data_IF_754830651703
#
_entry.id   IF_754830651703
#
_cell.length_a   1.000
_cell.length_b   1.000
_cell.length_c   1.000
_cell.angle_alpha   90.00
_cell.angle_beta   90.00
_cell.angle_gamma   90.00
#
_symmetry.space_group_name_H-M   'P 1'
#
loop_
_entity.id
_entity.type
_entity.pdbx_description
1 polymer ?
#
# COMPACT_ATOMS: atom_id res chain seq x y z
N UNK A 1 15.70 20.56 -20.90
CA UNK A 1 14.56 19.76 -21.09
C UNK A 1 14.73 18.62 -20.28
N UNK A 2 13.27 18.93 -19.65
CA UNK A 2 13.00 18.21 -18.48
C UNK A 2 12.55 17.27 -19.26
N UNK A 3 13.53 15.89 -18.74
CA UNK A 3 13.24 14.24 -18.48
C UNK A 3 12.70 14.14 -17.91
N UNK A 4 10.91 13.61 -18.32
CA UNK A 4 10.08 12.55 -17.50
C UNK A 4 10.46 11.64 -17.53
N UNK A 5 11.28 11.36 -16.37
CA UNK A 5 11.45 10.09 -15.86
C UNK A 5 10.11 9.91 -15.11
N UNK A 6 9.84 8.68 -15.76
CA UNK A 6 8.24 8.00 -15.35
C UNK A 6 9.12 6.69 -14.81
N UNK A 7 9.63 6.57 -13.37
CA UNK A 7 10.08 5.35 -12.80
C UNK A 7 9.16 4.37 -12.45
N UNK A 8 9.25 3.46 -12.52
CA UNK A 8 8.17 2.17 -12.10
C UNK A 8 9.29 1.63 -10.97
N UNK A 9 9.06 1.61 -9.56
CA UNK A 9 9.40 1.06 -8.64
C UNK A 9 9.12 -0.24 -7.88
N UNK A 10 9.58 -1.09 -7.63
CA UNK A 10 8.96 -2.13 -7.03
C UNK A 10 9.64 -2.48 -5.77
N UNK A 11 9.27 -2.12 -4.27
CA UNK A 11 9.98 -2.07 -2.71
C UNK A 11 9.41 -3.58 -2.58
N UNK A 12 10.66 -4.09 -1.97
CA UNK A 12 9.86 -5.49 -1.37
C UNK A 12 10.90 -6.37 -1.92
N UNK A 13 10.71 -7.36 -1.38
CA UNK A 13 10.91 -9.09 -1.80
C UNK A 13 10.09 -9.95 -1.44
N UNK A 14 10.43 -11.39 -2.38
CA UNK A 14 10.04 -12.40 -1.22
C UNK A 14 10.32 -13.10 -0.33
N UNK A 15 10.22 -14.13 0.80
CA UNK A 15 11.30 -14.68 1.96
C UNK A 15 11.48 -15.82 1.37
N UNK A 16 11.02 -16.29 0.02
CA UNK A 16 11.76 -17.90 -0.42
C UNK A 16 11.70 -17.02 -2.29
N UNK A 17 12.46 -17.57 -2.74
CA UNK A 17 12.78 -17.11 -4.17
C UNK A 17 11.95 -18.54 -4.87
N UNK A 18 11.22 -18.61 -5.51
CA UNK A 18 10.57 -19.81 -6.43
C UNK A 18 10.29 -19.13 -7.88
N UNK A 19 10.01 -20.14 -8.97
CA UNK A 19 10.09 -20.12 -10.53
C UNK A 19 9.33 -18.48 -10.82
N UNK A 20 8.56 -18.22 -10.50
CA UNK A 20 7.57 -17.86 -10.64
C UNK A 20 8.27 -16.10 -10.39
N UNK A 21 8.66 -15.87 -8.90
CA UNK A 21 9.42 -15.18 -8.28
C UNK A 21 10.44 -14.47 -9.09
N UNK A 22 11.49 -15.01 -9.70
CA UNK A 22 12.70 -14.93 -10.24
C UNK A 22 11.91 -14.67 -11.92
N UNK A 23 11.14 -15.54 -12.63
CA UNK A 23 10.87 -14.70 -13.72
C UNK A 23 10.01 -13.56 -13.62
N UNK A 24 9.31 -13.21 -12.49
CA UNK A 24 8.76 -12.00 -11.88
C UNK A 24 9.93 -10.65 -12.10
N UNK A 25 10.99 -11.04 -11.68
CA UNK A 25 11.84 -10.29 -11.26
C UNK A 25 12.93 -9.80 -12.58
N UNK A 26 12.99 -10.99 -13.26
CA UNK A 26 13.70 -11.04 -14.65
C UNK A 26 12.96 -10.08 -15.38
N UNK A 27 11.23 -10.52 -15.86
CA UNK A 27 10.72 -9.18 -16.41
C UNK A 27 10.63 -7.93 -15.95
N UNK A 28 10.47 -7.93 -14.96
CA UNK A 28 10.50 -6.54 -14.22
C UNK A 28 12.01 -5.69 -14.84
N UNK A 29 13.11 -6.51 -14.58
CA UNK A 29 14.15 -5.75 -15.04
C UNK A 29 14.47 -5.32 -16.89
N UNK A 30 13.66 -6.09 -17.57
CA UNK A 30 13.78 -5.95 -18.38
C UNK A 30 12.72 -4.84 -19.33
N UNK A 31 11.91 -4.36 -18.50
CA UNK A 31 10.59 -3.40 -18.71
C UNK A 31 11.47 -2.11 -18.11
N UNK A 32 12.53 -2.10 -17.58
CA UNK A 32 12.90 -0.88 -16.83
C UNK A 32 12.58 -0.75 -15.30
N UNK A 33 12.16 -1.77 -14.86
CA UNK A 33 11.52 -1.39 -13.53
C UNK A 33 12.13 -1.77 -12.38
N UNK A 34 12.80 -0.43 -11.83
CA UNK A 34 13.44 -0.44 -10.28
C UNK A 34 13.34 -1.56 -9.30
N UNK A 35 14.16 -2.79 -9.37
CA UNK A 35 13.84 -3.44 -7.76
C UNK A 35 14.62 -3.75 -6.85
N UNK A 36 14.03 -2.60 -5.49
CA UNK A 36 15.07 -2.60 -4.58
C UNK A 36 15.58 -3.66 -3.52
N UNK A 37 14.55 -4.21 -3.81
CA UNK A 37 14.63 -5.69 -2.23
C UNK A 37 13.51 -4.63 -1.28
N UNK A 38 14.25 -5.56 -0.19
CA UNK A 38 13.76 -4.80 0.98
C UNK A 38 14.06 -3.59 1.62
N UNK A 39 13.65 -2.78 1.47
CA UNK A 39 14.05 -1.19 2.40
C UNK A 39 12.90 -0.82 3.46
N UNK A 40 13.87 -0.38 4.30
CA UNK A 40 13.52 0.43 5.58
C UNK A 40 13.79 1.98 5.75
N UNK A 41 13.35 2.49 7.10
CA UNK A 41 13.81 3.95 7.04
C UNK A 41 13.95 4.84 6.39
N UNK A 42 15.23 5.44 6.52
CA UNK A 42 15.52 6.73 5.61
C UNK A 42 15.08 6.39 4.36
N UNK A 43 15.91 5.43 3.55
CA UNK A 43 15.23 4.77 2.07
C UNK A 43 14.13 4.55 1.56
N UNK A 44 13.04 4.19 2.26
CA UNK A 44 11.51 3.65 2.48
C UNK A 44 10.93 5.17 2.51
N UNK A 45 11.50 6.01 3.87
CA UNK A 45 10.68 7.52 3.31
C UNK A 45 11.27 8.41 2.53
N UNK A 46 12.28 8.32 1.62
CA UNK A 46 12.70 8.98 0.64
C UNK A 46 11.86 8.82 -0.53
N UNK A 47 12.21 7.36 -0.96
CA UNK A 47 10.98 6.72 -1.88
C UNK A 47 9.61 7.44 -1.94
N UNK A 48 8.86 6.42 -0.49
CA UNK A 48 7.35 7.59 -0.36
C UNK A 48 7.20 9.09 -0.47
N UNK A 49 8.26 9.55 0.04
CA UNK A 49 8.34 11.55 -0.03
C UNK A 49 8.48 12.15 -1.43
N UNK A 50 8.79 11.08 -2.09
CA UNK A 50 9.05 11.68 -3.33
C UNK A 50 8.02 11.09 -4.65
N UNK A 51 7.38 9.59 -4.34
CA UNK A 51 6.61 8.94 -5.06
C UNK A 51 5.03 9.76 -5.93
N UNK A 52 4.85 9.55 -7.29
CA UNK A 52 3.78 10.30 -7.70
C UNK A 52 2.94 9.47 -7.21
N UNK A 53 2.39 8.68 -6.82
CA UNK A 53 1.75 7.64 -6.65
C UNK A 53 1.84 6.07 -5.95
N UNK A 54 1.31 5.59 -5.40
CA UNK A 54 1.15 4.46 -4.69
C UNK A 54 0.30 3.27 -5.66
N UNK A 55 0.81 2.14 -5.51
CA UNK A 55 0.19 0.97 -6.34
C UNK A 55 0.27 -0.25 -5.35
N UNK A 56 -0.78 -0.98 -5.14
CA UNK A 56 -0.88 -2.33 -4.45
C UNK A 56 -1.82 -2.93 -5.34
N UNK A 57 -1.67 -3.73 -6.33
CA UNK A 57 -2.36 -4.63 -7.16
C UNK A 57 -2.54 -6.46 -6.14
N UNK A 58 -3.20 -6.20 -5.03
CA UNK A 58 -2.92 -7.01 -4.32
C UNK A 58 -4.21 -8.16 -4.42
N UNK A 59 -4.09 -9.43 -4.56
CA UNK A 59 -5.05 -10.68 -4.52
C UNK A 59 -5.82 -11.15 -3.52
N UNK A 60 -4.79 -10.59 -2.26
CA UNK A 60 -4.70 -11.20 -1.07
C UNK A 60 -4.32 -10.21 0.47
N UNK A 61 -4.95 -10.02 1.05
CA UNK A 61 -4.04 -9.19 2.27
C UNK A 61 -5.28 -9.54 3.08
N UNK A 62 -4.44 -8.99 4.46
CA UNK A 62 -5.54 -8.92 5.84
C UNK A 62 -5.31 -7.50 5.96
N UNK A 63 -4.16 -6.76 6.67
CA UNK A 63 -4.41 -5.48 7.20
C UNK A 63 -3.31 -4.99 6.12
N UNK A 64 -3.67 -4.17 5.10
CA UNK A 64 -3.04 -3.82 4.19
C UNK A 64 -2.07 -2.47 4.54
N UNK A 65 -0.93 -2.72 5.42
CA UNK A 65 -0.14 -1.75 6.22
C UNK A 65 0.55 -0.81 5.23
N UNK A 66 1.17 -1.71 4.05
CA UNK A 66 1.80 -0.60 3.17
C UNK A 66 1.01 0.34 2.72
N UNK A 67 -0.77 0.11 2.15
CA UNK A 67 -1.29 0.88 1.67
C UNK A 67 -1.57 2.13 2.87
N UNK A 68 -1.39 1.67 4.11
CA UNK A 68 -2.09 3.03 5.29
C UNK A 68 -0.38 3.46 5.31
N UNK A 69 0.46 3.49 5.38
CA UNK A 69 1.75 4.05 5.19
C UNK A 69 1.95 5.18 3.83
N UNK A 70 1.43 4.51 2.43
CA UNK A 70 1.60 5.64 1.82
C UNK A 70 0.23 6.57 1.51
N UNK A 71 -0.89 6.24 2.54
CA UNK A 71 -1.70 7.42 2.86
C UNK A 71 -1.22 7.85 3.88
N UNK A 72 0.05 7.91 4.88
CA UNK A 72 0.63 8.84 5.86
C UNK A 72 0.94 9.90 5.47
N UNK A 73 1.85 9.41 3.75
CA UNK A 73 2.57 10.66 3.02
C UNK A 73 1.86 11.28 2.09
N UNK A 74 0.02 10.73 2.27
CA UNK A 74 -0.60 11.74 1.43
C UNK A 74 -0.65 11.39 0.36
N UNK A 75 -0.28 10.12 -0.54
CA UNK A 75 0.07 9.85 -2.52
C UNK A 75 -1.32 9.53 -2.29
N UNK A 76 -1.56 9.85 -3.37
CA UNK A 76 -2.22 9.17 -4.39
C UNK A 76 -2.26 7.72 -4.54
N UNK A 77 -3.67 6.71 -3.84
CA UNK A 77 -3.34 5.42 -4.00
C UNK A 77 -4.02 5.33 -5.17
N UNK A 78 -3.79 3.63 -6.02
CA UNK A 78 -4.35 2.85 -6.58
C UNK A 78 -4.45 1.61 -6.11
N UNK A 79 -5.74 0.96 -5.51
CA UNK A 79 -5.58 -0.54 -5.06
C UNK A 79 -6.87 -1.34 -5.71
N UNK A 80 -6.32 -3.04 -5.42
CA UNK A 80 -7.40 -4.01 -6.06
C UNK A 80 -8.30 -3.72 -5.03
N UNK A 81 -9.68 -4.03 -5.89
CA UNK A 81 -10.94 -4.19 -5.22
C UNK A 81 -11.37 -5.38 -3.85
N UNK A 82 -10.19 -5.53 -3.70
CA UNK A 82 -10.12 -6.82 -2.56
C UNK A 82 -10.64 -6.03 -1.15
N UNK A 83 -11.81 -7.75 -0.34
CA UNK A 83 -12.11 -7.25 0.84
C UNK A 83 -11.17 -6.22 1.81
N UNK A 84 -9.96 -6.23 1.93
CA UNK A 84 -9.23 -5.79 3.03
C UNK A 84 -9.35 -4.12 3.01
N UNK A 85 -8.68 -4.47 1.08
CA UNK A 85 -8.90 -2.70 0.45
C UNK A 85 -9.88 -1.98 0.87
N UNK A 86 -10.89 -2.34 0.61
CA UNK A 86 -12.19 -1.98 0.43
C UNK A 86 -12.52 -1.70 2.33
N UNK A 87 -12.24 -1.87 3.16
CA UNK A 87 -12.42 -1.92 4.58
C UNK A 87 -11.69 -0.48 4.89
N UNK A 88 -10.92 0.26 4.13
CA UNK A 88 -9.97 1.14 4.13
C UNK A 88 -11.02 2.06 3.89
N UNK A 89 -11.57 1.91 2.96
CA UNK A 89 -12.55 3.52 2.72
C UNK A 89 -12.41 3.98 1.81
N UNK A 90 -11.63 4.00 0.97
CA UNK A 90 -10.86 4.70 -0.59
C UNK A 90 -12.28 5.31 -0.74
N UNK A 91 -12.24 6.58 -1.61
CA UNK A 91 -12.78 7.04 -3.10
C UNK A 91 -12.80 5.97 -3.83
N UNK A 92 -13.85 5.90 -4.50
CA UNK A 92 -14.02 4.77 -5.67
C UNK A 92 -13.12 4.94 -6.82
N UNK A 93 -12.74 5.93 -7.08
CA UNK A 93 -11.59 5.99 -8.23
C UNK A 93 -10.32 5.66 -7.66
N UNK A 94 -9.90 5.14 -6.37
CA UNK A 94 -8.81 4.50 -6.34
C UNK A 94 -8.81 3.04 -6.25
N UNK A 95 -9.91 2.19 -6.81
CA UNK A 95 -9.96 1.18 -6.42
C UNK A 95 -10.05 0.80 -8.36
N UNK A 96 -9.48 -0.32 -8.74
CA UNK A 96 -9.45 -1.16 -10.09
C UNK A 96 -10.05 -2.81 -9.54
N UNK A 97 -10.55 -3.49 -10.48
CA UNK A 97 -10.63 -4.62 -10.13
C UNK A 97 -9.57 -5.36 -10.15
N UNK A 98 -9.80 -6.86 -8.70
CA UNK A 98 -8.07 -7.44 -8.49
C UNK A 98 -8.20 -8.09 -10.43
N UNK A 99 -6.90 -8.01 -10.31
CA UNK A 99 -6.59 -9.14 -11.77
C UNK A 99 -7.33 -8.46 -13.33
N UNK A 100 -7.93 -7.20 -13.37
CA UNK A 100 -8.11 -6.19 -14.68
C UNK A 100 -6.97 -5.49 -15.03
N UNK A 101 -5.77 -6.01 -15.57
CA UNK A 101 -4.29 -5.12 -15.77
C UNK A 101 -4.81 -3.60 -16.84
N UNK A 102 -6.56 -3.80 -17.71
CA UNK A 102 -6.20 -2.75 -18.62
C UNK A 102 -7.12 -1.73 -17.73
N UNK A 103 -7.80 -2.07 -16.51
CA UNK A 103 -8.71 -1.04 -15.82
C UNK A 103 -7.06 0.20 -14.64
N UNK A 104 -6.19 -1.48 -14.38
CA UNK A 104 -4.96 -0.33 -13.84
C UNK A 104 -4.18 0.22 -14.50
N UNK A 105 -3.82 0.03 -15.45
CA UNK A 105 -3.02 0.90 -17.03
C UNK A 105 -3.87 1.66 -17.02
N UNK A 106 -5.18 2.26 -17.41
CA UNK A 106 -6.18 3.48 -17.29
C UNK A 106 -5.93 4.20 -16.04
N UNK A 107 -6.24 3.86 -15.12
CA UNK A 107 -5.90 4.49 -13.50
C UNK A 107 -4.67 4.87 -13.68
N UNK A 108 -3.34 4.35 -14.12
CA UNK A 108 -2.19 4.75 -14.05
C UNK A 108 -2.07 6.10 -14.88
N UNK A 109 -2.57 5.95 -16.00
CA UNK A 109 -2.53 6.74 -17.03
C UNK A 109 -3.49 7.97 -16.50
N UNK A 110 -4.50 7.86 -16.08
CA UNK A 110 -5.13 9.34 -15.31
C UNK A 110 -4.61 9.98 -14.77
N UNK A 111 -3.72 9.02 -13.36
CA UNK A 111 -3.01 10.04 -12.37
C UNK A 111 -1.50 10.27 -13.31
N UNK A 112 -1.01 10.04 -13.78
CA UNK A 112 0.02 10.48 -15.15
C UNK A 112 -0.51 11.72 -15.50
N UNK A 113 -1.21 11.77 -15.95
CA UNK A 113 -2.33 13.24 -16.96
C UNK A 113 -2.85 14.19 -15.99
N UNK A 114 -3.24 13.92 -14.55
CA UNK A 114 -3.50 15.08 -13.57
C UNK A 114 -2.63 15.47 -13.23
N UNK A 115 -2.95 17.00 -13.23
CA UNK A 115 -1.62 17.52 -11.87
C UNK A 115 -1.43 16.78 -10.56
N UNK A 116 -0.70 16.93 -10.22
CA UNK A 116 -0.21 15.93 -8.89
C UNK A 116 -0.85 16.77 -7.82
N UNK A 117 -1.39 16.11 -7.08
CA UNK A 117 -2.24 16.72 -5.59
C UNK A 117 -1.50 15.73 -4.59
N UNK A 118 -1.38 15.75 -3.47
CA UNK A 118 -1.52 15.35 -2.04
C UNK A 118 -2.86 14.88 -1.72
N UNK A 119 -3.02 13.73 -1.40
CA UNK A 119 -4.61 13.17 -0.83
C UNK A 119 -4.41 12.83 0.80
N UNK A 120 -5.57 13.68 1.15
CA UNK A 120 -6.19 13.63 2.56
C UNK A 120 -6.54 12.55 3.29
N UNK A 121 -6.43 11.41 4.09
CA UNK A 121 -6.69 10.65 4.53
C UNK A 121 -6.96 10.64 6.10
N UNK A 122 -8.72 9.67 6.10
CA UNK A 122 -8.79 9.66 7.72
C UNK A 122 -7.79 8.77 8.64
N UNK A 123 -7.18 9.09 9.08
CA UNK A 123 -5.64 8.76 9.28
C UNK A 123 -5.99 8.11 11.01
N UNK A 124 -7.30 8.85 11.52
CA UNK A 124 -7.31 8.39 13.30
C UNK A 124 -7.77 6.99 13.31
N UNK A 125 -8.54 6.13 13.11
CA UNK A 125 -9.07 5.17 13.31
C UNK A 125 -7.91 4.34 12.89
N UNK A 126 -6.52 4.85 12.06
CA UNK A 126 -5.45 4.00 12.58
C UNK A 126 -4.24 4.24 13.06
N UNK A 127 -4.46 4.61 14.68
CA UNK A 127 -4.20 5.69 15.87
C UNK A 127 -4.01 4.11 16.66
N UNK A 128 -2.56 3.88 16.70
CA UNK A 128 -2.02 2.92 17.31
C UNK A 128 -2.52 3.13 19.27
N UNK A 129 -2.06 4.37 19.96
CA UNK A 129 -2.47 4.32 21.00
C UNK A 129 -3.92 4.16 21.65
N UNK A 130 -4.67 5.10 20.68
CA UNK A 130 -6.13 4.78 20.66
C UNK A 130 -6.43 3.13 20.55
N UNK A 131 -6.06 2.15 19.55
CA UNK A 131 -5.85 1.14 19.45
C UNK A 131 -5.35 0.11 20.91
N UNK A 132 -4.46 0.60 21.23
CA UNK A 132 -3.65 -0.19 21.79
C UNK A 132 -4.59 -0.05 23.89
N UNK A 133 -5.23 1.37 23.74
CA UNK A 133 -6.21 1.75 24.76
C UNK A 133 -7.25 0.71 25.07
N UNK A 134 -8.19 1.07 23.71
CA UNK A 134 -9.04 0.10 23.21
C UNK A 134 -8.53 -1.42 23.37
N UNK A 135 -8.00 -1.84 23.25
CA UNK A 135 -7.46 -3.46 23.58
C UNK A 135 -7.38 -3.48 24.81
N UNK A 136 -6.81 -2.77 25.50
CA UNK A 136 -6.56 -3.01 27.20
C UNK A 136 -7.92 -2.64 27.66
N UNK A 137 -8.65 -1.95 27.23
CA UNK A 137 -10.16 -2.39 28.29
C UNK A 137 -10.86 -3.58 27.55
N UNK A 138 -10.83 -4.01 27.05
CA UNK A 138 -11.19 -5.35 26.54
C UNK A 138 -10.45 -6.29 27.83
N UNK A 139 -9.35 -6.39 28.02
CA UNK A 139 -8.55 -7.12 28.61
C UNK A 139 -9.22 -7.01 29.81
N UNK A 140 -8.99 -5.94 30.72
CA UNK A 140 -9.88 -5.39 31.88
C UNK A 140 -11.18 -5.97 32.45
N UNK A 141 -12.35 -5.68 31.29
CA UNK A 141 -13.39 -6.03 31.07
C UNK A 141 -13.62 -8.19 31.47
N UNK A 142 -12.38 -8.30 30.75
CA UNK A 142 -12.76 -10.05 30.56
C UNK A 142 -11.69 -10.18 32.11
N UNK A 143 -10.80 -9.70 32.44
CA UNK A 143 -10.40 -9.84 33.72
C UNK A 143 -11.19 -10.11 34.64
N UNK A 144 -12.21 -9.45 35.03
CA UNK A 144 -13.07 -8.46 35.82
C UNK A 144 -14.22 -9.81 35.98
N UNK A 145 -14.21 -10.73 34.53
CA UNK A 145 -15.71 -11.46 34.58
C UNK A 145 -15.04 -13.03 35.23
N UNK A 146 -14.12 -12.89 35.43
CA UNK A 146 -13.27 -13.98 35.97
C UNK A 146 -13.59 -14.15 37.38
N UNK A 147 -14.57 -15.03 37.68
CA UNK A 147 -14.87 -15.60 39.18
C UNK A 147 -13.74 -15.79 39.67
N UNK A 148 -13.02 -15.45 41.36
CA UNK A 148 -11.89 -15.87 41.48
C UNK A 148 -12.12 -17.31 41.92
N UNK A 149 -10.93 -18.05 41.37
CA UNK A 149 -10.93 -19.38 41.78
C UNK A 149 -10.27 -19.78 42.72
#
# INVERSE_FOLDING_TARGET
RQMCIRDRVLAGDTDFEDEYSAGLKKYAREQGVVLTGFIKGKKLHALLTHARCFVLPSSHEGLPIALLEAMSYRLPVIVSDIPANLEVGLEKEAYFPVGDIAALAQKLQQNIDAPYRQKEYPMEKYDWDAIAGQTAAVYEKCAALRPDR
#
